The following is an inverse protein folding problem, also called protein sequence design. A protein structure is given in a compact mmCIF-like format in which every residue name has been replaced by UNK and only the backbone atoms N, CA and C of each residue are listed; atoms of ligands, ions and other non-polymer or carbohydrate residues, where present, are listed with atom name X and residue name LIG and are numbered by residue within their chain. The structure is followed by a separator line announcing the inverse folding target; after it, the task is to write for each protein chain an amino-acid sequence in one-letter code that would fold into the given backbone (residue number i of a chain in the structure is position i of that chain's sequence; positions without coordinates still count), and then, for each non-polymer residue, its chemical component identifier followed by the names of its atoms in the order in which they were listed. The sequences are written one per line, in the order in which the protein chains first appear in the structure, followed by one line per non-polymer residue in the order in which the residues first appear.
data_IF_228949615247
#
_entry.id   IF_228949615247
#
_cell.length_a   1.000
_cell.length_b   1.000
_cell.length_c   1.000
_cell.angle_alpha   90.00
_cell.angle_beta   90.00
_cell.angle_gamma   90.00
#
_symmetry.space_group_name_H-M   'P 1'
#
loop_
_entity.id
_entity.type
_entity.pdbx_description
1 polymer ?
#
# COMPACT_ATOMS: atom_id res chain seq x y z
N UNK A 1 -13.15 43.83 -3.42
CA UNK A 1 -13.59 42.72 -2.91
C UNK A 1 -13.56 41.92 -3.56
N UNK A 2 -13.02 41.15 -4.26
CA UNK A 2 -13.37 40.06 -5.43
C UNK A 2 -13.71 38.42 -4.54
N UNK A 3 -12.92 38.62 -2.57
CA UNK A 3 -13.37 37.62 -2.28
C UNK A 3 -14.63 37.71 -1.65
N UNK A 4 -15.21 36.18 -2.00
CA UNK A 4 -16.89 35.99 -2.25
C UNK A 4 -17.39 34.56 -1.08
N UNK A 5 -16.55 34.19 -0.16
CA UNK A 5 -16.98 33.01 0.21
C UNK A 5 -17.28 33.72 1.42
N UNK A 6 -18.61 32.80 1.53
CA UNK A 6 -20.12 32.99 2.41
C UNK A 6 -19.60 32.87 3.88
N UNK A 7 -19.23 32.38 4.39
CA UNK A 7 -18.75 31.92 6.18
C UNK A 7 -17.80 31.86 6.17
N UNK A 8 -16.42 32.66 5.76
CA UNK A 8 -14.70 32.67 6.11
C UNK A 8 -14.18 33.79 5.33
N UNK A 9 -13.94 34.94 6.39
CA UNK A 9 -13.37 36.37 5.95
C UNK A 9 -12.05 35.80 5.37
N UNK A 10 -11.66 37.18 4.48
CA UNK A 10 -10.22 36.81 4.04
C UNK A 10 -9.36 37.03 4.97
N UNK A 11 -9.26 37.73 5.80
CA UNK A 11 -8.19 38.24 7.04
C UNK A 11 -7.73 36.51 7.82
N UNK A 12 -9.23 35.54 8.28
CA UNK A 12 -9.38 34.58 8.82
C UNK A 12 -8.22 33.42 8.05
N UNK A 13 -8.14 33.50 6.74
CA UNK A 13 -7.48 32.81 6.12
C UNK A 13 -6.34 33.07 5.81
N UNK A 14 -6.00 34.36 6.36
CA UNK A 14 -4.52 34.63 5.84
C UNK A 14 -4.15 34.27 7.30
N UNK A 15 -4.63 34.64 8.64
CA UNK A 15 -4.36 34.01 9.73
C UNK A 15 -3.81 32.60 10.05
N UNK A 16 -4.61 31.66 9.40
CA UNK A 16 -4.86 30.36 9.48
C UNK A 16 -3.39 29.88 8.85
N UNK A 17 -3.42 30.67 7.41
CA UNK A 17 -2.34 30.61 6.35
C UNK A 17 -1.03 30.02 7.41
N UNK A 18 -0.50 31.59 8.03
CA UNK A 18 0.68 31.86 9.30
C UNK A 18 0.78 30.28 9.82
N UNK A 19 -0.23 30.26 10.59
CA UNK A 19 -0.30 28.52 11.30
C UNK A 19 0.23 27.14 10.66
N UNK A 20 -0.42 27.78 9.44
CA UNK A 20 -0.39 26.42 8.74
C UNK A 20 1.30 25.69 7.81
N UNK A 21 1.71 27.20 7.64
CA UNK A 21 2.94 27.19 7.60
C UNK A 21 4.23 26.41 8.29
N UNK A 22 3.76 26.68 9.51
CA UNK A 22 4.68 26.52 10.84
C UNK A 22 4.38 24.56 10.85
N UNK A 23 3.03 24.36 10.91
CA UNK A 23 3.26 23.24 10.23
C UNK A 23 3.88 22.48 9.39
N UNK A 24 3.75 22.89 8.43
CA UNK A 24 4.18 22.51 7.16
C UNK A 24 5.98 22.26 7.54
N UNK A 25 6.52 23.19 8.04
CA UNK A 25 8.09 23.63 8.81
C UNK A 25 8.15 22.73 9.35
N UNK A 26 7.06 22.05 10.56
CA UNK A 26 7.60 20.74 11.78
C UNK A 26 7.77 19.83 11.11
N UNK A 27 6.42 19.71 9.67
CA UNK A 27 6.21 18.94 9.42
C UNK A 27 7.68 18.04 8.32
N UNK A 28 8.15 18.91 7.97
CA UNK A 28 9.87 18.87 7.54
C UNK A 28 11.18 18.17 8.76
N UNK A 29 10.57 17.54 9.86
CA UNK A 29 11.13 16.79 10.79
C UNK A 29 11.88 18.01 11.68
N UNK A 30 11.97 18.81 11.63
CA UNK A 30 13.04 19.54 12.85
C UNK A 30 12.22 21.02 13.04
N UNK A 31 12.30 21.17 14.19
CA UNK A 31 12.25 22.27 14.71
C UNK A 31 13.31 23.18 14.96
N UNK A 32 12.87 24.69 15.38
CA UNK A 32 13.78 25.46 14.88
C UNK A 32 15.01 25.69 15.98
N UNK A 33 15.29 24.87 16.68
CA UNK A 33 16.31 24.68 17.81
C UNK A 33 17.38 23.40 17.02
N UNK A 34 16.74 23.05 15.71
CA UNK A 34 17.48 21.90 15.13
C UNK A 34 17.17 20.41 15.57
N UNK A 35 16.49 19.97 16.47
CA UNK A 35 16.38 18.95 17.04
C UNK A 35 14.73 18.36 16.33
N UNK A 36 14.96 16.90 15.94
CA UNK A 36 14.01 16.44 15.58
C UNK A 36 12.28 17.25 16.01
N UNK A 37 12.00 16.97 15.02
CA UNK A 37 10.38 17.83 15.20
C UNK A 37 9.53 16.07 15.56
N UNK A 38 9.44 16.20 16.64
CA UNK A 38 8.29 14.72 17.40
C UNK A 38 6.89 14.87 16.74
N UNK A 39 6.16 14.08 16.34
CA UNK A 39 4.71 14.45 16.39
C UNK A 39 3.98 13.15 17.06
N UNK A 40 2.72 13.81 17.85
CA UNK A 40 1.89 12.55 18.00
C UNK A 40 0.78 12.41 16.38
N UNK A 41 0.00 11.15 16.73
CA UNK A 41 -0.77 10.72 15.62
C UNK A 41 -1.78 11.72 15.60
N UNK A 42 -2.50 12.21 16.86
CA UNK A 42 -3.58 13.28 16.86
C UNK A 42 -3.07 14.36 16.46
N UNK A 43 -2.06 15.08 16.17
CA UNK A 43 -1.41 16.31 15.87
C UNK A 43 -1.12 16.25 14.40
N UNK A 44 -0.77 14.73 13.53
CA UNK A 44 -0.81 14.59 12.58
C UNK A 44 -2.23 14.60 12.16
N UNK A 45 -2.89 14.20 12.54
CA UNK A 45 -4.76 14.05 12.40
C UNK A 45 -5.06 15.74 12.15
N UNK A 46 -4.29 16.71 13.29
CA UNK A 46 -4.83 17.99 12.86
C UNK A 46 -4.64 18.77 12.06
N UNK A 47 -3.36 18.22 11.55
CA UNK A 47 -2.55 19.16 10.41
C UNK A 47 -3.14 18.82 9.07
N UNK A 48 -3.46 17.49 9.13
CA UNK A 48 -4.52 17.22 8.14
C UNK A 48 -6.05 17.60 7.82
N UNK A 49 -6.23 18.10 8.89
CA UNK A 49 -8.03 18.74 9.24
C UNK A 49 -7.90 19.78 9.09
N UNK A 50 -6.73 20.98 9.09
CA UNK A 50 -6.29 22.27 8.93
C UNK A 50 -6.11 22.37 7.06
N UNK A 51 -5.31 21.23 6.64
CA UNK A 51 -5.80 21.22 5.69
C UNK A 51 -6.54 21.13 4.55
N UNK A 52 -7.34 19.82 4.91
CA UNK A 52 -9.48 20.13 4.95
C UNK A 52 -9.93 21.02 4.52
N UNK A 53 -9.71 21.79 5.81
CA UNK A 53 -10.65 23.25 5.63
C UNK A 53 -9.92 24.28 4.72
N UNK A 54 -8.77 24.29 3.95
CA UNK A 54 -8.21 24.87 3.34
C UNK A 54 -8.72 24.59 1.77
N UNK A 55 -8.72 22.98 1.59
CA UNK A 55 -9.62 22.46 0.13
C UNK A 55 -10.75 22.78 -0.01
N UNK A 56 -11.55 22.94 1.42
CA UNK A 56 -13.21 23.05 1.36
C UNK A 56 -13.54 24.64 0.81
N UNK A 57 -12.62 25.80 1.68
CA UNK A 57 -12.86 26.95 1.54
C UNK A 57 -12.80 26.99 -0.75
N UNK A 58 -11.68 26.66 -0.87
CA UNK A 58 -12.18 26.68 -2.71
C UNK A 58 -12.75 26.06 -3.10
N UNK A 59 -12.79 24.61 -2.92
CA UNK A 59 -13.93 23.97 -3.46
C UNK A 59 -15.16 24.57 -3.45
N UNK A 60 -15.57 25.75 -2.23
CA UNK A 60 -16.76 26.11 -2.32
C UNK A 60 -16.94 27.33 -2.84
N UNK A 61 -15.77 27.94 -3.06
CA UNK A 61 -15.39 29.06 -3.94
C UNK A 61 -15.15 28.37 -5.76
N UNK A 62 -15.10 27.24 -6.35
CA UNK A 62 -15.38 26.52 -7.16
C UNK A 62 -16.82 26.23 -7.47
N UNK A 63 -17.37 25.89 -6.50
CA UNK A 63 -18.98 25.59 -6.33
C UNK A 63 -19.77 26.94 -6.88
N UNK A 64 -19.24 28.02 -6.01
CA UNK A 64 -20.26 29.17 -6.11
C UNK A 64 -19.69 29.87 -7.42
N UNK A 65 -18.70 29.86 -8.39
CA UNK A 65 -18.07 30.24 -9.35
C UNK A 65 -17.62 31.74 -9.05
N UNK A 66 -16.79 31.91 -7.85
CA UNK A 66 -16.35 32.96 -7.57
C UNK A 66 -15.23 32.65 -7.49
N UNK A 67 -14.37 31.71 -7.69
CA UNK A 67 -12.89 31.32 -7.65
C UNK A 67 -11.83 31.83 -7.77
N UNK A 68 -12.25 32.56 -9.67
CA UNK A 68 -11.16 33.04 -9.79
C UNK A 68 -10.61 34.73 -9.35
N UNK A 69 -11.78 35.36 -8.82
CA UNK A 69 -11.56 36.63 -8.48
C UNK A 69 -11.27 36.40 -6.89
N UNK A 70 -11.64 35.57 -6.04
CA UNK A 70 -11.55 35.28 -5.02
C UNK A 70 -9.81 35.03 -4.67
N UNK A 71 -9.30 33.66 -5.70
CA UNK A 71 -7.93 33.72 -5.77
C UNK A 71 -6.75 34.36 -6.03
N UNK A 72 -7.49 35.58 -6.76
CA UNK A 72 -6.78 36.27 -7.57
C UNK A 72 -6.46 37.41 -6.35
N UNK A 73 -7.29 37.72 -5.89
CA UNK A 73 -7.20 38.43 -4.22
C UNK A 73 -6.51 38.15 -3.12
N UNK A 74 -6.38 36.57 -3.01
CA UNK A 74 -6.09 35.82 -1.97
C UNK A 74 -4.66 35.90 -2.16
N UNK A 75 -4.24 35.63 -3.25
CA UNK A 75 -2.26 35.49 -4.09
C UNK A 75 -1.77 36.96 -3.99
N UNK A 76 -2.49 38.23 -4.04
CA UNK A 76 -2.42 39.37 -3.83
C UNK A 76 -1.94 39.76 -2.55
N UNK A 77 -3.24 38.94 -1.71
CA UNK A 77 -2.56 38.89 -0.05
C UNK A 77 -1.40 38.46 0.46
N UNK A 78 -1.31 36.82 0.10
CA UNK A 78 -0.23 35.63 0.31
C UNK A 78 1.00 36.81 -0.15
N UNK A 79 1.03 37.27 -1.23
CA UNK A 79 2.46 37.65 -1.87
C UNK A 79 3.00 39.16 -0.93
N UNK A 80 2.43 39.96 -0.29
CA UNK A 80 2.29 40.48 0.64
C UNK A 80 3.05 39.85 1.76
N UNK A 81 2.16 39.06 2.77
CA UNK A 81 2.48 38.10 3.26
C UNK A 81 3.42 37.30 3.54
N UNK A 82 3.97 36.89 2.28
CA UNK A 82 5.32 36.15 2.55
C UNK A 82 6.59 37.32 1.64
N UNK A 83 6.23 38.06 1.46
CA UNK A 83 7.36 39.10 1.49
C UNK A 83 7.74 39.93 2.46
N UNK A 84 7.53 39.51 4.11
CA UNK A 84 7.53 39.50 5.44
C UNK A 84 8.93 39.23 5.64
N UNK A 85 9.61 39.74 6.18
CA UNK A 85 11.15 39.31 6.38
C UNK A 85 11.20 38.20 7.63
N UNK A 86 10.41 37.70 7.93
CA UNK A 86 10.15 36.60 9.02
C UNK A 86 10.02 35.57 8.59
N UNK A 87 9.18 35.55 7.24
CA UNK A 87 8.83 34.35 6.71
C UNK A 87 9.25 33.37 6.06
N UNK A 88 9.02 32.07 6.34
CA UNK A 88 9.95 31.13 5.92
C UNK A 88 10.57 30.77 4.35
N UNK A 89 11.47 31.13 3.76
CA UNK A 89 11.83 31.64 2.29
C UNK A 89 11.36 30.05 1.58
N UNK A 90 11.53 29.11 2.20
CA UNK A 90 11.68 27.67 1.65
C UNK A 90 10.04 27.58 1.28
N UNK A 91 8.62 28.51 1.81
CA UNK A 91 7.47 28.52 1.44
C UNK A 91 7.16 29.75 0.83
N UNK A 92 7.76 30.68 0.27
CA UNK A 92 7.43 32.05 -0.25
C UNK A 92 6.77 31.70 -1.51
N UNK A 93 6.89 30.94 -2.06
CA UNK A 93 5.75 30.83 -3.38
C UNK A 93 4.32 30.17 -2.58
N UNK A 94 3.77 30.30 -1.79
CA UNK A 94 2.33 29.70 -1.27
C UNK A 94 1.64 30.56 -1.93
N UNK A 95 0.64 30.01 -2.63
CA UNK A 95 -0.78 30.52 -3.32
C UNK A 95 -1.56 30.02 -3.39
N UNK A 96 -2.86 30.38 -3.49
CA UNK A 96 -4.24 29.89 -3.99
C UNK A 96 -4.18 28.02 -4.42
N UNK A 97 -3.58 27.83 -5.18
CA UNK A 97 -3.50 26.88 -5.89
C UNK A 97 -2.58 25.24 -5.11
N UNK A 98 -2.01 26.25 -4.60
CA UNK A 98 -1.29 25.41 -3.29
C UNK A 98 -1.75 25.22 -2.34
N UNK A 99 -2.78 26.45 -1.26
CA UNK A 99 -3.66 25.81 -0.63
C UNK A 99 -4.71 24.66 -0.83
N UNK A 100 -5.31 24.93 -2.10
CA UNK A 100 -5.95 24.02 -3.06
C UNK A 100 -5.44 22.47 -2.79
N UNK A 101 -4.68 22.41 -2.57
CA UNK A 101 -3.95 21.31 -2.41
C UNK A 101 -3.35 20.86 -1.04
N UNK A 102 -3.38 21.44 -0.20
CA UNK A 102 -3.29 21.74 1.37
C UNK A 102 -2.80 20.51 1.78
N UNK A 103 -3.83 19.16 1.92
CA UNK A 103 -3.45 17.78 1.98
C UNK A 103 -2.09 17.05 1.52
N UNK A 104 -1.78 17.13 0.19
CA UNK A 104 -0.84 16.93 -0.85
C UNK A 104 0.26 17.37 -0.21
N UNK A 105 0.62 18.58 0.52
CA UNK A 105 1.39 19.46 0.78
C UNK A 105 1.93 18.89 2.26
N UNK A 106 0.99 18.78 2.39
CA UNK A 106 1.27 18.01 4.56
C UNK A 106 1.96 16.80 4.26
N UNK A 107 1.05 16.16 3.63
CA UNK A 107 1.81 14.58 3.24
C UNK A 107 3.02 14.62 2.74
N UNK A 108 3.47 15.48 1.83
CA UNK A 108 4.76 15.83 1.36
C UNK A 108 6.05 15.95 2.32
N UNK A 109 5.71 16.94 3.24
CA UNK A 109 6.33 17.47 3.71
C UNK A 109 7.16 16.45 5.07
N UNK A 110 5.76 15.57 5.37
CA UNK A 110 6.09 14.22 6.35
C UNK A 110 6.82 13.55 5.74
N UNK A 111 6.78 12.84 4.30
CA UNK A 111 6.79 12.00 3.74
C UNK A 111 8.45 12.48 3.41
N UNK A 112 8.73 13.73 3.17
CA UNK A 112 10.27 14.02 3.35
C UNK A 112 11.33 13.96 4.34
N UNK A 113 10.35 14.43 5.34
CA UNK A 113 11.22 14.25 6.90
C UNK A 113 12.01 12.80 6.86
N UNK A 114 13.26 13.05 7.04
CA UNK A 114 14.33 11.57 7.10
C UNK A 114 14.40 10.26 8.29
N UNK A 115 12.73 11.34 9.36
CA UNK A 115 12.96 10.68 10.74
C UNK A 115 11.12 10.12 10.46
N UNK A 116 10.46 10.18 9.81
CA UNK A 116 9.24 10.03 10.16
C UNK A 116 8.78 8.65 10.67
N UNK A 117 8.03 8.30 11.57
CA UNK A 117 8.08 7.52 12.82
C UNK A 117 6.83 6.43 12.29
N UNK A 118 6.95 5.30 12.17
CA UNK A 118 5.45 4.39 12.05
C UNK A 118 3.86 4.65 12.30
N UNK A 119 4.19 5.30 13.71
CA UNK A 119 2.75 5.72 14.02
C UNK A 119 2.43 6.96 13.32
N UNK A 120 3.40 7.53 13.09
CA UNK A 120 3.12 8.74 12.30
C UNK A 120 2.57 8.58 10.50
N UNK A 121 3.17 7.63 10.12
CA UNK A 121 2.82 6.95 8.86
C UNK A 121 1.45 6.52 9.21
N UNK A 122 1.18 5.62 10.34
CA UNK A 122 -0.04 5.02 10.22
C UNK A 122 -1.16 6.07 10.42
N UNK A 123 -0.96 6.96 11.30
CA UNK A 123 -2.02 8.19 11.64
C UNK A 123 -2.15 8.97 9.96
N UNK A 124 -1.05 9.36 9.17
CA UNK A 124 -1.02 10.04 7.95
C UNK A 124 -2.45 9.07 7.26
N UNK A 125 -1.70 8.00 7.21
CA UNK A 125 -3.04 7.01 6.17
C UNK A 125 -4.15 7.27 6.49
N UNK A 126 -4.26 6.49 7.86
CA UNK A 126 -5.96 6.55 8.60
C UNK A 126 -6.67 8.44 7.96
N UNK A 127 -5.85 9.31 8.90
CA UNK A 127 -6.18 10.55 8.41
C UNK A 127 -6.89 10.84 7.14
N UNK A 128 -6.18 10.37 6.02
CA UNK A 128 -6.40 10.70 4.51
C UNK A 128 -7.11 9.98 4.01
N UNK A 129 -7.57 8.37 4.85
CA UNK A 129 -9.02 7.39 4.66
C UNK A 129 -10.21 8.15 5.54
N UNK A 130 -10.08 8.81 6.90
CA UNK A 130 -11.29 9.10 7.15
C UNK A 130 -11.69 10.37 6.89
N UNK A 131 -11.05 10.98 6.57
CA UNK A 131 -10.74 12.66 6.03
C UNK A 131 -12.32 12.81 4.83
N UNK A 132 -13.08 11.93 4.52
CA UNK A 132 -14.52 11.49 3.77
C UNK A 132 -15.60 11.45 4.75
N UNK A 133 -15.63 11.06 5.85
CA UNK A 133 -17.26 10.83 6.62
C UNK A 133 -17.83 11.98 7.20
N UNK A 134 -17.69 13.32 6.70
CA UNK A 134 -18.06 14.36 7.16
C UNK A 134 -19.18 15.45 6.20
N UNK A 135 -19.74 14.64 5.95
CA UNK A 135 -20.89 15.10 5.00
C UNK A 135 -22.19 14.25 4.39
N UNK A 136 -23.25 15.28 4.82
CA UNK A 136 -24.82 14.56 4.69
C UNK A 136 -24.87 14.21 3.02
N UNK A 137 -25.94 13.22 2.22
CA UNK A 137 -25.96 13.10 1.31
C UNK A 137 -27.20 13.75 0.43
N UNK A 138 -27.07 15.02 -0.38
CA UNK A 138 -27.98 15.55 -1.37
C UNK A 138 -27.67 15.55 -2.54
N UNK A 139 -28.15 14.40 -3.63
CA UNK A 139 -28.64 14.08 -4.84
C UNK A 139 -26.64 13.90 -5.84
N UNK A 140 -27.14 12.89 -6.65
CA UNK A 140 -26.21 12.83 -7.52
C UNK A 140 -25.81 13.49 -8.90
N UNK A 141 -24.64 13.15 -8.88
CA UNK A 141 -23.87 12.97 -10.24
C UNK A 141 -23.90 14.32 -10.64
N UNK A 142 -21.92 14.76 -10.25
CA UNK A 142 -21.11 15.52 -10.82
C UNK A 142 -19.62 15.92 -9.85
N UNK A 143 -19.98 15.15 -8.78
CA UNK A 143 -18.64 15.66 -8.19
C UNK A 143 -17.70 14.39 -8.05
N UNK A 144 -17.04 13.68 -9.31
CA UNK A 144 -16.56 12.54 -9.07
C UNK A 144 -15.15 12.87 -9.86
N UNK A 145 -14.64 13.92 -10.06
CA UNK A 145 -13.55 14.49 -11.11
C UNK A 145 -12.22 15.04 -10.28
N UNK A 146 -12.64 16.05 -9.01
CA UNK A 146 -11.37 16.61 -8.55
C UNK A 146 -10.93 15.79 -7.01
N UNK A 147 -12.03 14.30 -6.51
CA UNK A 147 -11.32 14.10 -5.52
C UNK A 147 -10.28 13.23 -5.56
N UNK A 148 -10.31 12.47 -7.44
CA UNK A 148 -9.93 11.47 -7.55
C UNK A 148 -8.39 11.84 -8.16
N UNK A 149 -7.91 13.18 -8.24
CA UNK A 149 -6.74 13.88 -8.38
C UNK A 149 -5.85 13.83 -7.41
N UNK A 150 -6.06 14.06 -5.96
CA UNK A 150 -5.72 14.18 -4.62
C UNK A 150 -5.29 13.13 -4.33
N UNK A 151 -6.18 11.61 -4.17
CA UNK A 151 -5.64 11.03 -3.63
C UNK A 151 -4.90 9.73 -4.45
N UNK A 152 -4.71 10.01 -5.96
CA UNK A 152 -3.66 9.93 -6.94
C UNK A 152 -2.21 10.32 -6.70
N UNK A 153 -2.41 11.89 -6.35
CA UNK A 153 -1.00 12.29 -6.15
C UNK A 153 -0.47 11.95 -4.97
N UNK A 154 -1.24 11.83 -3.66
CA UNK A 154 -1.11 11.18 -2.57
C UNK A 154 0.18 10.09 -2.89
N UNK A 155 -0.39 8.99 -3.47
CA UNK A 155 0.03 7.46 -3.63
C UNK A 155 1.22 8.09 -4.50
N UNK A 156 1.47 8.29 -5.50
CA UNK A 156 2.68 8.87 -6.18
C UNK A 156 3.62 9.34 -5.35
N UNK A 157 3.57 10.32 -4.21
CA UNK A 157 4.37 10.76 -3.41
C UNK A 157 4.79 10.11 -2.10
N UNK A 158 4.16 8.95 -1.62
CA UNK A 158 4.72 7.55 -1.27
C UNK A 158 5.30 7.03 -1.94
N UNK A 159 5.24 7.03 -2.86
CA UNK A 159 5.64 5.58 -3.93
C UNK A 159 6.94 6.13 -4.32
N UNK A 160 7.00 7.73 -4.48
CA UNK A 160 7.91 8.45 -4.37
C UNK A 160 9.53 8.09 -3.42
N UNK A 161 8.60 8.82 -2.12
CA UNK A 161 9.27 9.04 -0.76
C UNK A 161 10.01 6.92 -0.59
N UNK A 162 9.58 6.33 -0.89
CA UNK A 162 9.50 4.91 -0.90
C UNK A 162 10.71 4.35 -1.64
N UNK A 163 10.51 4.80 -3.03
CA UNK A 163 11.48 4.90 -3.92
C UNK A 163 13.12 5.20 -3.52
N UNK A 164 12.92 6.82 -3.09
CA UNK A 164 14.61 6.95 -2.62
C UNK A 164 14.69 6.15 -1.33
N UNK A 165 13.84 6.13 -0.18
CA UNK A 165 14.21 5.06 0.97
C UNK A 165 14.76 3.89 0.33
N UNK A 166 14.09 3.17 0.06
CA UNK A 166 14.23 1.98 -0.74
C UNK A 166 15.98 2.04 -1.56
N UNK A 167 16.41 2.89 -2.64
CA UNK A 167 17.77 3.71 -3.06
C UNK A 167 18.81 3.46 -2.08
N UNK A 168 18.58 4.37 -0.79
CA UNK A 168 19.55 4.21 -0.01
C UNK A 168 19.89 3.55 0.73
N UNK A 169 18.87 2.04 1.42
CA UNK A 169 19.27 0.65 1.33
C UNK A 169 19.71 -0.27 0.86
N UNK A 170 19.72 0.41 -0.91
CA UNK A 170 21.11 -0.05 -2.02
C UNK A 170 21.80 0.12 -1.82
N UNK A 171 22.16 1.62 -1.82
CA UNK A 171 23.36 1.98 -1.63
C UNK A 171 24.55 1.33 -0.28
N UNK A 172 23.56 0.90 0.79
CA UNK A 172 24.18 0.32 2.17
C UNK A 172 24.38 -1.12 2.00
N UNK A 173 23.59 -1.48 1.07
CA UNK A 173 23.79 -2.94 0.80
C UNK A 173 24.84 -3.53 0.00
N UNK A 174 24.83 -3.03 -1.11
CA UNK A 174 26.04 -2.47 -2.31
C UNK A 174 27.02 -1.96 -1.74
N UNK A 175 27.43 -0.74 -0.60
CA UNK A 175 28.44 -0.53 -0.14
C UNK A 175 28.67 -1.78 1.23
N UNK A 176 28.11 -2.47 1.35
CA UNK A 176 28.21 -3.76 2.03
C UNK A 176 28.92 -5.00 1.57
N UNK A 177 28.22 -5.39 0.20
CA UNK A 177 28.84 -6.19 -0.40
C UNK A 177 30.25 -6.03 -1.09
N UNK A 178 30.09 -4.74 -1.29
CA UNK A 178 31.64 -3.78 -1.78
C UNK A 178 32.70 -4.47 -0.64
N UNK A 179 31.66 -3.97 0.43
CA UNK A 179 33.40 -3.82 1.70
C UNK A 179 33.54 -5.56 1.84
N UNK A 180 32.40 -6.72 2.05
CA UNK A 180 32.96 -7.64 2.10
C UNK A 180 33.52 -8.35 0.72
N UNK A 181 33.43 -7.78 -0.37
CA UNK A 181 34.20 -8.32 -1.81
C UNK A 181 36.03 -7.79 -1.44
N UNK A 182 35.92 -6.84 -0.85
CA UNK A 182 37.21 -5.78 -0.43
C UNK A 182 37.73 -6.63 0.50
N UNK A 183 37.07 -6.74 1.52
CA UNK A 183 38.02 -8.20 2.43
C UNK A 183 37.87 -8.91 2.33
N UNK A 184 37.40 -9.95 1.12
CA UNK A 184 37.33 -11.56 0.74
C UNK A 184 39.04 -11.21 -0.16
N UNK A 185 39.27 -10.12 -1.10
CA UNK A 185 40.34 -9.77 -1.87
C UNK A 185 40.98 -9.89 -1.25
N UNK A 186 41.02 -9.21 0.19
CA UNK A 186 42.39 -8.51 1.19
C UNK A 186 42.84 -9.75 1.45
N UNK A 187 42.02 -11.17 1.72
CA UNK A 187 42.10 -12.03 2.47
C UNK A 187 42.70 -13.27 0.87
N UNK A 188 42.74 -13.08 0.11
CA UNK A 188 42.78 -13.73 -1.15
C UNK A 188 44.05 -13.55 -2.00
N UNK A 189 44.70 -12.57 -1.68
CA UNK A 189 46.14 -12.14 -2.31
C UNK A 189 47.29 -13.21 -2.38
N UNK A 190 46.83 -14.01 -1.65
CA UNK A 190 47.91 -15.30 -1.04
C UNK A 190 48.37 -16.17 -1.87
N UNK A 191 47.22 -16.67 -3.40
CA UNK A 191 47.48 -17.95 -3.89
C UNK A 191 46.85 -17.51 -5.62
N UNK A 192 47.75 -17.24 -6.83
CA UNK A 192 47.60 -16.86 -7.94
C UNK A 192 47.26 -17.64 -8.93
N UNK A 193 46.16 -17.08 -9.62
CA UNK A 193 45.52 -17.14 -10.84
C UNK A 193 44.68 -16.62 -11.82
N UNK A 194 45.05 -16.52 -12.98
CA UNK A 194 44.30 -15.49 -13.45
C UNK A 194 42.81 -16.50 -14.23
N UNK A 195 41.60 -15.66 -14.17
CA UNK A 195 40.43 -16.69 -14.76
C UNK A 195 39.14 -15.27 -15.31
N UNK A 196 39.35 -15.28 -16.24
CA UNK A 196 37.87 -14.90 -17.21
C UNK A 196 37.33 -13.74 -16.90
N UNK A 197 37.04 -12.89 -17.75
CA UNK A 197 36.29 -11.64 -17.45
C UNK A 197 34.22 -11.74 -16.79
N UNK A 198 34.32 -12.29 -15.07
CA UNK A 198 33.11 -11.75 -14.99
C UNK A 198 31.74 -10.91 -15.75
N UNK A 199 31.30 -11.41 -16.44
CA UNK A 199 30.16 -10.16 -16.46
C UNK A 199 29.44 -10.17 -15.13
N UNK A 200 29.32 -8.94 -14.53
CA UNK A 200 29.13 -8.72 -12.84
C UNK A 200 28.36 -9.09 -11.97
N UNK A 201 28.46 -9.96 -11.19
CA UNK A 201 27.07 -10.48 -10.80
C UNK A 201 26.36 -9.14 -10.08
N UNK A 202 26.98 -7.82 -10.12
CA UNK A 202 25.90 -6.98 -9.53
C UNK A 202 24.79 -6.40 -11.07
N UNK A 203 25.29 -6.81 -11.80
CA UNK A 203 24.39 -6.23 -13.11
C UNK A 203 23.04 -7.05 -12.70
N UNK A 204 23.24 -8.93 -12.90
CA UNK A 204 22.00 -9.41 -12.81
C UNK A 204 20.86 -9.09 -11.14
N UNK A 205 21.61 -8.38 -9.84
CA UNK A 205 21.62 -7.93 -8.59
C UNK A 205 20.29 -6.67 -8.96
N UNK A 206 20.74 -6.01 -9.97
CA UNK A 206 19.65 -4.70 -10.27
C UNK A 206 18.66 -4.96 -10.61
N UNK A 207 18.73 -6.17 -11.93
CA UNK A 207 17.77 -6.12 -12.75
C UNK A 207 16.17 -6.87 -12.04
N UNK A 208 16.75 -8.04 -10.46
CA UNK A 208 15.85 -8.86 -9.99
C UNK A 208 15.27 -7.65 -9.40
N UNK A 209 15.95 -6.55 -8.48
CA UNK A 209 15.99 -5.86 -7.74
C UNK A 209 14.70 -4.78 -8.51
N UNK A 210 14.88 -4.05 -9.49
CA UNK A 210 13.98 -3.98 -10.36
C UNK A 210 12.16 -4.62 -10.29
N UNK A 211 12.83 -5.85 -11.02
CA UNK A 211 11.37 -6.40 -11.09
C UNK A 211 10.50 -7.04 -9.36
N UNK A 212 11.34 -6.73 -8.47
CA UNK A 212 10.90 -6.92 -7.06
C UNK A 212 10.35 -5.57 -6.85
N UNK A 213 10.70 -4.03 -6.83
CA UNK A 213 10.00 -3.33 -7.12
C UNK A 213 8.56 -3.22 -7.45
N UNK A 214 8.83 -3.62 -9.01
CA UNK A 214 7.96 -2.80 -10.26
C UNK A 214 6.36 -4.30 -9.03
N UNK A 215 6.38 -5.40 -8.97
CA UNK A 215 6.03 -6.33 -8.33
C UNK A 215 5.09 -5.82 -6.61
N UNK A 216 6.46 -4.87 -6.02
CA UNK A 216 5.84 -5.11 -4.85
C UNK A 216 4.42 -3.44 -5.12
N UNK A 217 5.45 -2.40 -5.74
CA UNK A 217 4.51 -1.18 -5.97
C UNK A 217 3.01 -2.21 -6.75
N UNK A 218 3.03 -3.02 -7.60
CA UNK A 218 1.71 -3.29 -8.15
C UNK A 218 0.85 -3.93 -7.24
N UNK A 219 1.60 -4.57 -5.67
CA UNK A 219 1.19 -5.38 -4.89
C UNK A 219 -0.04 -4.05 -4.07
N UNK A 220 0.80 -2.93 -3.95
CA UNK A 220 0.56 -1.66 -2.91
C UNK A 220 -0.28 -0.97 -3.55
N UNK A 221 -0.29 -0.62 -4.72
CA UNK A 221 -1.68 -0.28 -6.09
C UNK A 221 -3.28 -0.49 -5.75
N UNK A 222 -2.62 -1.91 -5.43
CA UNK A 222 -4.11 -2.88 -5.11
C UNK A 222 -4.51 -2.68 -3.60
N UNK A 223 -3.38 -3.18 -2.94
CA UNK A 223 -4.18 -2.72 -1.24
C UNK A 223 -4.40 -1.50 -0.83
N UNK A 224 -3.61 -0.35 -1.44
CA UNK A 224 -4.08 0.82 -1.50
C UNK A 224 -5.36 1.31 -2.00
N UNK A 225 -5.84 0.91 -2.78
CA UNK A 225 -7.01 1.30 -3.86
C UNK A 225 -7.94 1.68 -3.45
N UNK A 226 -8.57 2.74 -3.62
CA UNK A 226 -9.71 3.09 -3.03
C UNK A 226 -11.21 2.47 -3.13
N UNK A 227 -11.07 1.50 -4.25
CA UNK A 227 -12.34 0.71 -4.64
C UNK A 227 -11.87 -0.58 -3.41
N UNK A 228 -10.97 -0.72 -2.96
CA UNK A 228 -10.25 -2.13 -2.21
C UNK A 228 -10.73 -1.56 -0.82
N UNK A 229 -10.37 -0.80 -0.75
CA UNK A 229 -10.83 0.10 0.77
C UNK A 229 -12.15 0.55 1.25
N UNK A 230 -13.21 1.08 -0.06
CA UNK A 230 -14.44 0.79 0.17
C UNK A 230 -15.15 -0.68 0.29
N UNK A 231 -14.83 -1.63 -0.66
CA UNK A 231 -15.32 -3.10 -0.33
C UNK A 231 -14.58 -3.75 1.09
N UNK A 232 -13.52 -3.34 1.47
CA UNK A 232 -13.20 -4.10 2.76
C UNK A 232 -14.23 -3.09 3.89
N UNK A 233 -14.33 -2.25 3.66
CA UNK A 233 -15.18 -1.16 4.69
C UNK A 233 -16.87 -1.82 4.87
N UNK A 234 -16.83 -2.20 3.52
CA UNK A 234 -18.35 -2.70 3.16
C UNK A 234 -18.21 -4.58 4.04
N UNK A 235 -17.43 -5.07 3.61
CA UNK A 235 -17.03 -6.73 4.38
C UNK A 235 -17.00 -6.43 5.86
N UNK A 236 -16.88 -5.34 6.40
CA UNK A 236 -16.77 -5.18 7.83
C UNK A 236 -18.13 -5.14 8.42
N UNK A 237 -19.03 -4.34 7.86
CA UNK A 237 -20.29 -4.21 7.85
C UNK A 237 -20.95 -5.78 7.71
N UNK A 238 -20.94 -5.98 6.94
CA UNK A 238 -21.61 -7.25 6.17
C UNK A 238 -21.09 -8.20 7.41
N UNK A 239 -19.81 -8.87 7.39
CA UNK A 239 -19.55 -9.60 8.33
C UNK A 239 -19.96 -9.21 10.35
N UNK A 240 -19.91 -8.58 10.42
CA UNK A 240 -20.59 -8.04 11.60
C UNK A 240 -21.90 -8.43 12.01
N UNK A 241 -22.68 -8.89 10.93
CA UNK A 241 -23.81 -9.34 11.15
C UNK A 241 -23.40 -10.94 11.07
N UNK A 242 -24.96 -11.82 11.97
CA UNK A 242 -24.72 -13.40 12.21
C UNK A 242 -24.71 -14.36 10.79
N UNK A 243 -23.97 -15.11 11.10
CA UNK A 243 -23.82 -15.81 9.72
C UNK A 243 -25.01 -16.29 8.74
N UNK A 244 -25.64 -16.93 9.62
CA UNK A 244 -27.07 -16.82 8.66
C UNK A 244 -27.54 -15.88 7.81
N UNK A 245 -27.32 -14.87 7.93
CA UNK A 245 -27.97 -13.41 7.40
C UNK A 245 -26.74 -13.21 6.32
N UNK A 246 -25.29 -13.02 6.74
CA UNK A 246 -24.73 -12.57 5.17
C UNK A 246 -24.71 -14.01 4.60
N UNK A 247 -24.96 -14.86 5.16
CA UNK A 247 -24.81 -16.27 4.03
C UNK A 247 -26.31 -16.20 2.92
N UNK A 248 -26.98 -15.56 3.82
CA UNK A 248 -28.23 -15.37 2.33
C UNK A 248 -28.47 -14.04 1.63
N UNK A 249 -27.57 -13.29 1.73
CA UNK A 249 -27.04 -11.94 0.96
C UNK A 249 -26.35 -12.52 -0.53
N UNK A 250 -25.49 -13.96 -0.11
CA UNK A 250 -24.34 -14.44 -0.97
C UNK A 250 -25.38 -15.17 -1.92
N UNK A 251 -26.53 -16.13 -1.68
CA UNK A 251 -27.34 -16.95 -1.93
C UNK A 251 -27.67 -16.37 -3.27
N UNK A 252 -28.37 -15.42 -3.61
CA UNK A 252 -29.02 -14.86 -4.78
C UNK A 252 -27.85 -14.72 -6.07
N UNK A 253 -26.42 -14.30 -5.29
CA UNK A 253 -25.41 -14.09 -6.27
C UNK A 253 -24.47 -15.24 -6.80
N UNK A 254 -24.50 -16.58 -6.09
CA UNK A 254 -23.95 -18.14 -7.01
C UNK A 254 -25.27 -18.03 -8.21
N UNK A 255 -26.07 -17.31 -8.13
CA UNK A 255 -26.53 -17.99 -9.60
C UNK A 255 -27.04 -17.29 -10.34
N UNK A 256 -26.27 -16.13 -10.45
CA UNK A 256 -26.21 -14.87 -11.73
C UNK A 256 -24.80 -15.53 -12.50
N UNK A 257 -25.23 -16.39 -13.42
CA UNK A 257 -24.35 -16.77 -14.49
C UNK A 257 -24.44 -15.83 -15.56
N UNK A 258 -23.80 -14.73 -15.17
CA UNK A 258 -23.40 -13.93 -16.59
C UNK A 258 -21.52 -14.14 -17.43
N UNK A 259 -21.60 -14.71 -18.61
CA UNK A 259 -20.58 -15.17 -19.18
C UNK A 259 -19.25 -14.23 -19.07
N UNK A 260 -19.25 -12.43 -18.11
CA UNK A 260 -18.54 -11.90 -17.90
C UNK A 260 -17.81 -11.78 -16.69
N UNK A 261 -18.91 -11.80 -15.62
CA UNK A 261 -18.93 -11.23 -14.23
C UNK A 261 -19.05 -12.48 -13.41
N UNK A 262 -18.57 -13.39 -12.98
CA UNK A 262 -19.35 -14.69 -12.23
C UNK A 262 -19.26 -13.81 -10.91
N UNK A 263 -20.97 -13.93 -10.25
CA UNK A 263 -21.05 -13.11 -8.53
C UNK A 263 -19.92 -14.03 -7.57
N UNK A 264 -19.68 -15.01 -8.15
CA UNK A 264 -18.59 -15.97 -7.08
C UNK A 264 -17.64 -15.16 -6.75
N UNK A 265 -16.87 -14.71 -7.77
CA UNK A 265 -15.55 -13.67 -7.83
C UNK A 265 -15.91 -12.84 -7.07
N UNK A 266 -16.52 -12.03 -6.91
CA UNK A 266 -17.02 -10.71 -6.44
C UNK A 266 -17.32 -11.45 -5.01
N UNK A 267 -18.28 -12.64 -4.84
CA UNK A 267 -18.55 -12.51 -3.30
C UNK A 267 -16.92 -13.34 -2.49
N UNK A 268 -16.44 -14.29 -3.50
CA UNK A 268 -15.05 -14.87 -2.63
C UNK A 268 -14.04 -13.59 -2.61
N UNK A 269 -13.86 -12.58 -3.57
CA UNK A 269 -13.10 -11.10 -3.05
C UNK A 269 -13.50 -10.38 -1.81
N UNK A 270 -15.03 -10.37 -2.01
CA UNK A 270 -15.73 -9.68 -0.56
C UNK A 270 -15.30 -10.63 0.53
N UNK A 271 -15.12 -12.21 0.57
CA UNK A 271 -14.92 -12.93 1.91
C UNK A 271 -13.11 -13.12 2.18
N UNK A 272 -12.41 -12.77 1.09
CA UNK A 272 -10.90 -12.80 2.09
C UNK A 272 -10.82 -11.21 2.12
N UNK A 273 -11.31 -10.34 1.60
CA UNK A 273 -11.42 -8.62 2.39
C UNK A 273 -12.03 -8.81 3.47
N UNK A 274 -12.55 -9.40 3.68
CA UNK A 274 -13.56 -9.55 5.30
C UNK A 274 -12.96 -10.72 6.70
N UNK A 275 -12.13 -11.48 5.98
CA UNK A 275 -11.32 -12.40 6.78
C UNK A 275 -10.33 -11.68 7.32
N UNK A 276 -9.54 -10.60 6.52
CA UNK A 276 -8.20 -9.85 6.66
C UNK A 276 -9.15 -8.21 7.71
N UNK A 277 -10.07 -7.96 7.60
CA UNK A 277 -10.70 -6.54 7.64
C UNK A 277 -10.10 -6.38 9.35
N UNK A 278 -9.73 -7.08 10.10
CA UNK A 278 -9.26 -7.12 11.68
C UNK A 278 -7.66 -6.49 11.79
N UNK A 279 -7.10 -7.18 10.43
CA UNK A 279 -6.23 -6.95 10.72
C UNK A 279 -4.92 -6.24 9.49
N UNK A 280 -5.95 -5.43 8.88
CA UNK A 280 -5.89 -4.85 7.51
C UNK A 280 -4.37 -3.98 7.58
N UNK A 281 -4.74 -3.24 8.42
CA UNK A 281 -3.19 -2.05 8.67
C UNK A 281 -2.55 -2.92 9.34
N UNK A 282 -2.25 -3.62 10.18
CA UNK A 282 -1.05 -4.65 10.32
C UNK A 282 -0.10 -6.14 9.08
N UNK A 283 -1.22 -5.79 8.39
CA UNK A 283 -0.58 -6.55 7.20
C UNK A 283 0.08 -5.60 6.07
N UNK A 284 -0.77 -4.36 5.58
CA UNK A 284 0.04 -3.33 4.82
C UNK A 284 0.80 -2.89 5.36
N UNK A 285 1.45 -2.63 7.05
CA UNK A 285 2.57 -2.54 7.92
C UNK A 285 3.76 -3.36 7.60
N UNK A 286 3.37 -4.25 7.83
CA UNK A 286 4.07 -5.95 7.65
C UNK A 286 4.79 -5.86 5.99
N UNK A 287 4.11 -5.37 4.91
CA UNK A 287 4.02 -5.63 3.66
C UNK A 287 5.24 -4.32 3.25
N UNK A 288 4.96 -3.36 4.18
CA UNK A 288 5.76 -1.80 3.42
C UNK A 288 7.02 -2.18 4.43
N UNK A 289 7.19 -3.10 5.68
CA UNK A 289 8.18 -3.24 5.92
C UNK A 289 8.88 -4.32 5.23
N UNK A 290 8.78 -5.00 4.22
CA UNK A 290 8.96 -5.96 3.50
C UNK A 290 10.29 -5.69 2.70
N UNK A 291 11.72 -6.27 3.65
CA UNK A 291 13.02 -5.78 2.33
C UNK A 291 13.24 -6.39 1.38
N UNK A 292 14.21 -5.87 0.15
CA UNK A 292 14.46 -7.05 -0.81
C UNK A 292 15.25 -8.50 -0.21
N UNK A 293 14.90 -9.28 -0.76
CA UNK A 293 16.22 -10.31 -0.49
C UNK A 293 16.12 -11.65 -1.95
N UNK A 294 17.62 -11.62 -2.07
CA UNK A 294 17.68 -11.71 -3.31
C UNK A 294 17.68 -13.48 -3.12
N UNK A 295 16.56 -13.90 -3.36
CA UNK A 295 16.33 -15.30 -3.40
C UNK A 295 15.36 -16.01 -4.33
N UNK A 296 15.89 -17.11 -4.93
CA UNK A 296 15.63 -18.29 -6.24
C UNK A 296 13.94 -18.09 -6.03
N UNK A 297 12.94 -17.51 -6.95
CA UNK A 297 11.54 -18.48 -6.92
C UNK A 297 11.55 -20.24 -6.32
N UNK A 298 12.93 -20.93 -6.90
CA UNK A 298 12.47 -22.43 -6.57
C UNK A 298 12.97 -22.36 -5.53
N UNK A 299 13.78 -21.71 -4.40
CA UNK A 299 13.82 -21.89 -3.14
C UNK A 299 12.48 -21.31 -2.47
N UNK A 300 12.01 -20.24 -2.96
CA UNK A 300 10.78 -19.51 -2.40
C UNK A 300 9.84 -20.88 -2.32
N UNK A 301 9.32 -21.21 -3.57
CA UNK A 301 8.61 -22.78 -3.79
C UNK A 301 8.34 -23.61 -2.63
N UNK A 302 9.91 -24.64 -2.64
CA UNK A 302 10.32 -25.29 -2.02
C UNK A 302 10.04 -24.86 -0.40
N UNK A 303 10.52 -23.69 0.05
CA UNK A 303 10.07 -22.95 1.08
C UNK A 303 8.73 -23.38 2.27
N UNK A 304 7.71 -22.77 0.85
CA UNK A 304 5.79 -22.75 0.63
C UNK A 304 5.75 -24.38 0.82
N UNK A 305 6.41 -25.57 0.77
CA UNK A 305 5.81 -26.45 0.70
C UNK A 305 6.25 -26.93 1.96
N UNK A 306 7.25 -26.58 2.11
CA UNK A 306 7.90 -26.99 3.65
C UNK A 306 6.85 -26.48 5.00
N UNK A 307 6.74 -25.38 4.59
CA UNK A 307 5.51 -24.61 5.36
C UNK A 307 4.20 -25.48 5.67
N UNK A 308 3.78 -25.62 4.42
CA UNK A 308 2.78 -26.88 4.18
C UNK A 308 2.47 -28.24 5.36
N UNK A 309 3.99 -28.47 4.69
CA UNK A 309 4.58 -29.99 5.54
C UNK A 309 4.48 -29.90 7.19
N UNK A 310 4.32 -28.44 7.39
CA UNK A 310 5.00 -28.02 8.89
C UNK A 310 3.75 -28.27 9.61
N UNK A 311 3.12 -27.58 8.90
CA UNK A 311 1.47 -26.72 9.37
C UNK A 311 0.74 -28.26 9.53
N UNK A 312 0.80 -29.26 8.73
CA UNK A 312 0.19 -30.31 9.25
C UNK A 312 0.26 -31.46 10.20
N UNK A 313 1.67 -31.45 10.76
CA UNK A 313 2.14 -31.93 11.88
C UNK A 313 1.54 -30.92 12.90
N UNK A 314 2.15 -30.02 13.35
CA UNK A 314 2.04 -29.14 14.44
C UNK A 314 0.43 -28.33 14.32
N UNK A 315 -0.56 -28.88 15.67
CA UNK A 315 -1.54 -28.15 15.71
C UNK A 315 -0.96 -26.75 15.95
N UNK A 316 -1.12 -25.92 14.91
CA UNK A 316 -1.02 -24.20 14.69
C UNK A 316 -2.37 -24.03 15.80
N UNK A 317 -1.73 -23.21 16.71
CA UNK A 317 -2.40 -22.51 17.99
C UNK A 317 -3.40 -21.47 17.05
N UNK A 318 -4.53 -22.08 17.37
CA UNK A 318 -5.57 -21.33 17.13
C UNK A 318 -6.15 -19.96 17.64
N UNK A 319 -4.61 -19.23 17.89
CA UNK A 319 -4.82 -18.01 19.13
C UNK A 319 -5.05 -16.45 18.31
N UNK A 320 -5.40 -16.72 17.10
CA UNK A 320 -5.50 -15.27 16.75
C UNK A 320 -6.98 -15.13 15.44
N UNK A 321 -7.29 -16.12 15.09
CA UNK A 321 -8.21 -16.50 14.42
C UNK A 321 -9.78 -15.72 15.31
N UNK A 322 -10.49 -14.87 15.03
CA UNK A 322 -11.57 -15.22 15.84
C UNK A 322 -12.83 -15.60 14.98
N UNK A 323 -13.51 -15.98 15.81
CA UNK A 323 -14.82 -16.87 15.34
C UNK A 323 -15.29 -16.52 13.92
N UNK A 324 -15.91 -15.15 13.46
CA UNK A 324 -16.12 -14.49 12.25
C UNK A 324 -15.24 -15.28 11.33
N UNK A 325 -13.96 -14.47 11.65
CA UNK A 325 -12.68 -14.69 10.71
C UNK A 325 -12.66 -16.73 10.06
N UNK A 326 -13.23 -17.17 10.58
CA UNK A 326 -13.09 -18.89 10.26
C UNK A 326 -14.11 -19.11 9.64
N UNK A 327 -15.60 -18.42 9.85
CA UNK A 327 -16.56 -18.61 9.41
C UNK A 327 -16.72 -18.28 8.27
N UNK A 328 -16.49 -17.11 7.86
CA UNK A 328 -15.87 -16.76 6.57
C UNK A 328 -15.46 -17.30 5.57
N UNK A 329 -13.70 -17.76 6.37
CA UNK A 329 -12.70 -19.32 5.83
C UNK A 329 -13.01 -19.72 5.06
N UNK A 330 -14.53 -20.83 6.01
CA UNK A 330 -15.13 -21.79 5.69
C UNK A 330 -15.71 -22.14 4.86
N UNK A 331 -16.81 -20.77 4.78
CA UNK A 331 -17.72 -20.33 3.52
C UNK A 331 -17.16 -20.36 2.49
N UNK A 332 -15.88 -19.92 2.00
CA UNK A 332 -14.98 -19.33 0.79
C UNK A 332 -14.71 -20.76 0.22
N UNK A 333 -14.25 -21.62 1.17
CA UNK A 333 -13.65 -23.02 1.19
C UNK A 333 -14.54 -23.49 0.71
N UNK A 334 -15.71 -23.81 1.06
CA UNK A 334 -17.28 -24.41 0.70
C UNK A 334 -17.48 -23.74 -0.99
N UNK A 335 -17.00 -22.91 -1.30
CA UNK A 335 -17.95 -21.64 -2.44
C UNK A 335 -16.72 -22.17 -3.65
N UNK A 336 -15.68 -22.51 -3.08
CA UNK A 336 -14.46 -23.03 -4.33
C UNK A 336 -13.79 -24.41 -4.56
N UNK A 337 -14.60 -25.41 -3.71
CA UNK A 337 -14.22 -26.58 -3.62
C UNK A 337 -14.76 -27.39 -4.95
N UNK A 338 -15.72 -26.81 -5.75
CA UNK A 338 -16.27 -26.87 -6.69
C UNK A 338 -15.82 -26.38 -8.40
N UNK A 339 -15.20 -25.12 -8.05
CA UNK A 339 -14.57 -24.42 -9.39
C UNK A 339 -13.19 -24.11 -8.30
N UNK A 340 -11.91 -24.33 -8.37
CA UNK A 340 -11.08 -24.15 -7.81
C UNK A 340 -9.99 -23.41 -8.65
N UNK A 341 -10.45 -23.21 -9.50
CA UNK A 341 -9.95 -22.76 -11.33
C UNK A 341 -10.00 -20.79 -10.55
N UNK A 342 -11.15 -20.59 -9.94
CA UNK A 342 -11.36 -19.09 -9.65
C UNK A 342 -10.57 -18.54 -8.73
N UNK A 343 -9.46 -18.95 -7.81
CA UNK A 343 -8.55 -18.45 -7.45
C UNK A 343 -7.95 -17.89 -8.34
N UNK A 344 -7.73 -18.07 -9.95
CA UNK A 344 -6.67 -17.08 -10.16
C UNK A 344 -7.26 -15.94 -10.95
N UNK A 345 -8.56 -15.63 -10.65
CA UNK A 345 -9.17 -14.55 -10.94
C UNK A 345 -9.12 -13.27 -9.60
N UNK A 346 -8.96 -14.04 -8.47
CA UNK A 346 -8.56 -13.33 -7.35
C UNK A 346 -6.87 -12.36 -7.47
N UNK A 347 -6.95 -11.39 -7.05
CA UNK A 347 -5.57 -10.81 -7.12
C UNK A 347 -4.84 -11.40 -6.18
N UNK A 348 -3.67 -11.73 -6.54
CA UNK A 348 -2.34 -12.26 -5.93
C UNK A 348 -2.04 -12.13 -4.78
N UNK A 349 -1.88 -10.84 -4.56
CA UNK A 349 -1.40 -10.40 -3.00
C UNK A 349 -2.85 -10.42 -2.46
N UNK A 350 -4.35 -10.26 -2.15
CA UNK A 350 -5.05 -10.32 -1.73
C UNK A 350 -5.32 -12.09 -1.40
N UNK A 351 -5.44 -12.86 -2.26
CA UNK A 351 -4.98 -14.56 -1.57
C UNK A 351 -3.79 -14.79 -0.78
N UNK A 352 -2.54 -14.43 -0.94
CA UNK A 352 -1.92 -14.62 -0.38
C UNK A 352 -2.27 -14.02 1.40
N UNK A 353 -2.63 -12.92 1.33
CA UNK A 353 -2.69 -12.04 2.55
C UNK A 353 -3.42 -12.64 3.07
N UNK A 354 -5.13 -13.16 2.76
CA UNK A 354 -6.10 -13.43 3.73
C UNK A 354 -5.82 -15.28 4.18
N UNK A 355 -5.75 -15.69 3.09
CA UNK A 355 -5.48 -17.25 3.33
C UNK A 355 -4.33 -18.07 3.76
N UNK A 356 -4.77 -18.30 5.19
CA UNK A 356 -3.82 -18.67 6.07
C UNK A 356 -3.06 -20.13 5.73
N UNK A 357 -1.94 -20.28 6.20
CA UNK A 357 -1.62 -22.20 5.67
C UNK A 357 -1.79 -23.07 6.08
N UNK A 358 -2.71 -22.66 7.36
CA UNK A 358 -2.71 -24.06 8.14
C UNK A 358 -4.63 -24.51 7.21
N UNK A 359 -5.17 -23.38 6.39
CA UNK A 359 -6.35 -23.54 6.26
C UNK A 359 -6.49 -24.96 5.59
N UNK A 360 -7.48 -25.57 4.74
CA UNK A 360 -7.59 -26.50 3.78
C UNK A 360 -7.80 -25.37 2.25
N UNK A 361 -8.11 -24.35 2.14
CA UNK A 361 -8.44 -22.93 1.17
C UNK A 361 -6.82 -23.34 0.78
N UNK A 362 -6.18 -22.82 1.70
CA UNK A 362 -4.53 -22.92 1.50
C UNK A 362 -3.99 -24.21 0.37
N UNK A 363 -4.46 -25.43 0.78
CA UNK A 363 -3.82 -26.57 0.30
C UNK A 363 -4.21 -26.13 -1.10
N UNK A 364 -5.86 -26.33 -1.00
CA UNK A 364 -6.21 -25.84 -2.43
C UNK A 364 -5.95 -25.13 -3.56
N UNK A 365 -5.41 -23.57 -3.50
CA UNK A 365 -4.55 -22.67 -3.69
C UNK A 365 -3.42 -22.84 -3.80
N UNK A 366 -2.50 -23.68 -3.04
CA UNK A 366 -1.02 -24.52 -3.26
C UNK A 366 -1.46 -25.46 -4.31
N UNK A 367 -2.11 -26.20 -4.68
CA UNK A 367 -2.38 -27.29 -5.98
C UNK A 367 -3.16 -26.52 -6.78
N UNK A 368 -3.41 -25.51 -7.03
CA UNK A 368 -3.50 -25.10 -8.39
C UNK A 368 -2.67 -24.08 -8.78
N UNK A 369 -1.39 -23.76 -7.76
CA UNK A 369 -0.39 -22.99 -8.13
C UNK A 369 0.68 -24.13 -9.23
N UNK A 370 0.60 -25.39 -8.00
CA UNK A 370 1.07 -26.45 -8.66
C UNK A 370 1.06 -27.19 -10.07
N UNK A 371 -0.35 -27.27 -10.19
CA UNK A 371 -0.71 -27.75 -11.11
C UNK A 371 -0.08 -26.63 -12.67
N UNK A 372 -0.25 -25.35 -12.51
CA UNK A 372 0.38 -24.11 -13.26
C UNK A 372 1.93 -24.30 -13.48
N UNK A 373 2.56 -24.35 -12.22
CA UNK A 373 3.64 -24.46 -12.32
C UNK A 373 4.56 -25.69 -12.59
N UNK A 374 3.93 -26.84 -12.72
CA UNK A 374 4.70 -28.44 -13.34
C UNK A 374 4.04 -29.01 -14.55
N UNK A 375 2.94 -28.41 -15.24
CA UNK A 375 2.08 -28.48 -16.19
C UNK A 375 2.57 -28.20 -17.66
N UNK A 376 3.28 -28.80 -18.51
CA UNK A 376 4.15 -28.71 -20.10
C UNK A 376 2.73 -28.03 -20.70
N UNK A 377 1.65 -28.96 -20.69
CA UNK A 377 0.94 -29.51 -21.88
C UNK A 377 -0.63 -28.99 -21.48
N UNK A 378 -0.76 -27.97 -20.81
CA UNK A 378 -2.30 -27.96 -20.17
C UNK A 378 -3.16 -27.02 -21.14
N UNK A 379 -4.23 -27.10 -21.52
CA UNK A 379 -4.67 -26.24 -22.49
C UNK A 379 -5.29 -24.82 -21.85
N UNK A 380 -5.58 -25.17 -20.30
CA UNK A 380 -5.80 -24.13 -19.11
C UNK A 380 -4.38 -22.86 -18.76
N UNK A 381 -3.45 -23.33 -19.24
CA UNK A 381 -2.23 -23.11 -18.78
C UNK A 381 -2.28 -21.36 -18.93
N UNK A 382 -2.19 -20.68 -17.43
CA UNK A 382 -2.13 -19.18 -17.46
C UNK A 382 -0.70 -18.59 -17.36
N UNK A 383 0.17 -18.95 -17.82
CA UNK A 383 1.73 -18.34 -18.35
C UNK A 383 1.98 -18.94 -19.35
N UNK A 384 2.99 -18.24 -19.99
CA UNK A 384 3.60 -18.20 -21.48
C UNK A 384 4.88 -18.65 -21.34
N UNK A 385 5.61 -18.88 -20.06
CA UNK A 385 6.80 -19.42 -19.97
C UNK A 385 6.90 -21.22 -20.50
N UNK A 386 8.20 -21.36 -21.40
CA UNK A 386 8.04 -22.44 -21.87
C UNK A 386 8.96 -23.30 -20.88
N UNK A 387 9.19 -24.73 -21.02
CA UNK A 387 10.21 -25.76 -20.44
C UNK A 387 9.95 -25.97 -18.61
N UNK A 388 10.30 -26.82 -18.73
CA UNK A 388 10.35 -27.31 -16.65
C UNK A 388 11.85 -26.97 -16.16
N UNK A 389 12.01 -26.02 -16.33
CA UNK A 389 13.09 -24.82 -15.98
C UNK A 389 12.54 -24.45 -14.63
N UNK A 390 12.73 -24.40 -13.49
CA UNK A 390 12.09 -23.23 -12.92
C UNK A 390 13.04 -22.08 -12.58
N UNK A 391 13.79 -21.95 -13.28
CA UNK A 391 14.90 -20.71 -13.66
C UNK A 391 14.34 -19.76 -14.83
N UNK A 392 12.60 -20.71 -15.82
CA UNK A 392 12.48 -19.53 -16.60
C UNK A 392 10.63 -18.52 -16.19
N UNK A 393 10.85 -18.93 -14.96
CA UNK A 393 9.54 -18.22 -14.27
C UNK A 393 10.06 -17.21 -13.58
N UNK A 394 10.76 -16.03 -14.75
CA UNK A 394 11.33 -14.41 -13.91
C UNK A 394 9.94 -13.39 -13.98
N UNK A 395 8.97 -13.50 -14.42
CA UNK A 395 8.25 -12.59 -14.63
C UNK A 395 6.69 -13.01 -15.01
N UNK A 396 6.19 -13.94 -14.25
CA UNK A 396 5.09 -14.21 -14.70
C UNK A 396 3.63 -14.05 -13.42
N UNK A 397 2.51 -14.21 -13.86
CA UNK A 397 1.49 -14.37 -12.84
C UNK A 397 1.89 -15.30 -11.28
N UNK A 398 2.29 -16.67 -11.88
CA UNK A 398 2.92 -17.64 -10.96
C UNK A 398 4.25 -17.76 -10.26
N UNK A 399 4.71 -16.46 -10.89
CA UNK A 399 6.07 -16.18 -9.98
C UNK A 399 5.24 -14.45 -9.01
N UNK A 400 4.58 -14.10 -9.66
CA UNK A 400 4.03 -13.11 -8.03
C UNK A 400 3.03 -14.11 -7.18
N UNK A 401 2.19 -14.81 -7.23
CA UNK A 401 1.61 -15.76 -6.83
C UNK A 401 2.40 -16.52 -5.91
N UNK A 402 3.94 -17.04 -6.02
CA UNK A 402 4.48 -17.42 -5.15
C UNK A 402 5.05 -16.50 -4.24
N UNK A 403 5.65 -15.77 -4.90
CA UNK A 403 5.99 -13.93 -4.00
C UNK A 403 5.06 -13.52 -3.33
N UNK A 404 3.83 -13.71 -3.18
CA UNK A 404 2.85 -13.37 -2.41
C UNK A 404 2.93 -13.68 -0.92
N UNK A 405 2.85 -15.34 -1.37
CA UNK A 405 2.59 -16.39 -0.51
C UNK A 405 4.07 -16.59 0.60
N UNK A 406 5.21 -16.53 -0.26
CA UNK A 406 6.28 -16.00 0.34
C UNK A 406 6.63 -15.09 1.80
N UNK A 407 6.08 -13.78 0.70
CA UNK A 407 6.38 -12.71 1.46
C UNK A 407 5.24 -12.63 2.98
N UNK A 408 3.78 -13.44 2.42
CA UNK A 408 3.17 -12.84 3.75
C UNK A 408 3.30 -14.05 4.87
N UNK A 409 3.97 -15.26 4.67
CA UNK A 409 3.87 -16.84 5.24
C UNK A 409 5.22 -17.30 5.60
N UNK A 410 6.25 -17.22 5.01
CA UNK A 410 7.48 -17.26 5.19
C UNK A 410 8.69 -16.48 5.91
N UNK A 411 8.47 -15.03 5.38
CA UNK A 411 9.50 -14.23 5.66
C UNK A 411 9.26 -13.71 7.21
N UNK A 412 7.60 -13.58 7.36
CA UNK A 412 7.12 -13.12 8.31
C UNK A 412 7.47 -14.11 9.62
N UNK A 413 7.49 -15.51 9.70
CA UNK A 413 8.11 -16.54 10.59
C UNK A 413 9.30 -16.03 10.64
N UNK A 414 10.01 -15.48 10.30
CA UNK A 414 11.44 -15.19 10.86
C UNK A 414 11.70 -13.72 11.05
N UNK A 415 10.78 -13.08 11.34
CA UNK A 415 10.88 -12.04 12.08
C UNK A 415 10.56 -12.35 13.67
N UNK A 416 10.07 -13.32 14.14
CA UNK A 416 9.49 -13.65 15.23
C UNK A 416 10.22 -14.67 16.28
N UNK A 417 11.25 -14.88 15.96
CA UNK A 417 12.85 -15.53 16.88
C UNK A 417 13.48 -14.47 17.43
N UNK A 418 13.59 -14.45 18.58
CA UNK A 418 14.07 -13.76 19.34
C UNK A 418 15.46 -13.84 19.09
N UNK A 419 16.56 -12.92 19.31
CA UNK A 419 17.90 -13.32 19.42
C UNK A 419 18.09 -13.07 20.76
#
# INVERSE_FOLDING_TARGET
MGWAHPAVAMEEVLRLVRGFVDVLVLAGGRTSSGAAATWSAEEVKKALRWALFFEEIFKDLRDSGQYEDSARELDAALLELTSSPGFPKGLAVVRSEMLSMARVLVVRHFLKAKTVSVENLGALLEATMNARVGGLPTSSDELHAESTGHSRIIVKEFQKTLDSALCACLAERGLETLLNSVKRNSLENSINKPSIPAIPKTSRMIDEFLMWKQWRAKCLSYLLDERIIRVLAGASLIFKAPKEQWMKIFEPLKGLAEPCHSGLVETMELCLLGSITGRWNTLIERFISHTFCFIPISKMYADLHQCLHRTSQEKFQDEHLNLEEKDILDYARQSIESKPSLLWLLPPVLTAAAIPPWSSLFQIYLAQIDKQFHDTTSADRKCKCRGDEIDQHSNCEITERIQCLYAFHIQQLHLMVPR
#
